data_IF_136758886815
#
_entry.id   IF_136758886815
#
_cell.length_a   1.000
_cell.length_b   1.000
_cell.length_c   1.000
_cell.angle_alpha   90.00
_cell.angle_beta   90.00
_cell.angle_gamma   90.00
#
_symmetry.space_group_name_H-M   'P 1'
#
loop_
_entity.id
_entity.type
_entity.pdbx_description
1 polymer ?
#
# COMPACT_ATOMS: atom_id res chain seq x y z
N UNK A 1 -14.96 -4.16 -5.64
CA UNK A 1 -13.93 -4.78 -4.17
C UNK A 1 -14.79 -5.24 -3.76
N UNK A 2 -13.69 -6.14 -3.07
CA UNK A 2 -14.65 -7.29 -1.68
C UNK A 2 -14.69 -6.59 -0.42
N UNK A 3 -14.39 -5.73 -0.34
CA UNK A 3 -13.92 -5.03 1.17
C UNK A 3 -13.42 -3.21 0.80
N UNK A 4 -14.40 -1.94 2.01
CA UNK A 4 -14.37 -0.97 2.01
C UNK A 4 -13.21 -0.49 2.33
N UNK A 5 -12.45 0.31 1.38
CA UNK A 5 -11.16 1.17 1.53
C UNK A 5 -11.73 2.62 1.90
N UNK A 6 -10.45 3.46 2.36
CA UNK A 6 -10.57 4.44 2.94
C UNK A 6 -10.99 5.73 2.11
N UNK A 7 -10.79 5.14 0.45
CA UNK A 7 -11.36 6.04 -0.44
C UNK A 7 -12.62 6.00 -0.75
N UNK A 8 -13.24 4.69 -0.67
CA UNK A 8 -14.70 4.28 -1.03
C UNK A 8 -15.37 5.42 -0.14
N UNK A 9 -14.98 6.12 1.00
CA UNK A 9 -15.46 6.76 2.40
C UNK A 9 -15.26 8.17 1.78
N UNK A 10 -14.06 8.63 1.16
CA UNK A 10 -13.87 9.55 0.55
C UNK A 10 -15.04 10.05 -0.41
N UNK A 11 -14.71 9.45 -1.37
CA UNK A 11 -15.65 9.64 -2.67
C UNK A 11 -17.27 9.81 -2.03
N UNK A 12 -17.71 9.02 -0.97
CA UNK A 12 -18.82 9.47 -0.32
C UNK A 12 -19.39 10.56 0.31
N UNK A 13 -18.41 10.67 1.24
CA UNK A 13 -18.55 12.26 1.50
C UNK A 13 -18.68 12.87 0.82
N UNK A 14 -17.88 12.91 -0.30
CA UNK A 14 -17.81 14.30 -1.95
C UNK A 14 -19.41 13.72 -2.48
N UNK A 15 -19.93 12.72 -2.48
CA UNK A 15 -21.38 12.41 -2.95
C UNK A 15 -22.56 12.94 -2.61
N UNK A 16 -22.18 12.64 -1.12
CA UNK A 16 -23.35 12.66 -0.41
C UNK A 16 -23.85 14.49 -0.13
N UNK A 17 -22.89 15.01 0.12
CA UNK A 17 -22.79 16.53 0.53
C UNK A 17 -23.28 16.72 1.87
N UNK A 18 -23.20 18.15 2.19
CA UNK A 18 -23.32 18.48 3.31
C UNK A 18 -21.96 19.59 3.62
N UNK A 19 -21.31 20.06 5.33
CA UNK A 19 -19.98 21.02 5.09
C UNK A 19 -19.10 19.96 4.85
N UNK A 20 -18.70 18.83 4.62
CA UNK A 20 -17.48 18.27 4.25
C UNK A 20 -17.42 18.17 2.88
N UNK A 21 -18.38 17.68 2.29
CA UNK A 21 -18.86 17.71 0.70
C UNK A 21 -18.63 18.92 0.04
N UNK A 22 -18.67 20.02 1.12
CA UNK A 22 -18.98 21.60 0.40
C UNK A 22 -17.23 22.09 0.36
N UNK A 23 -16.78 21.86 1.54
CA UNK A 23 -15.58 21.95 1.59
C UNK A 23 -14.25 21.22 0.39
N UNK A 24 -14.49 19.98 0.10
CA UNK A 24 -14.07 18.89 -0.58
C UNK A 24 -14.68 19.91 -2.73
N UNK A 25 -15.33 19.72 -2.62
CA UNK A 25 -15.80 20.64 -3.68
C UNK A 25 -15.60 22.22 -4.05
N UNK A 26 -15.40 22.81 -3.15
CA UNK A 26 -14.62 24.24 -3.01
C UNK A 26 -13.25 24.16 -2.68
N UNK A 27 -11.93 23.30 -2.66
CA UNK A 27 -10.98 23.17 -2.69
C UNK A 27 -10.34 22.08 -4.33
N UNK A 28 -11.91 22.20 -4.93
CA UNK A 28 -11.69 21.26 -6.65
C UNK A 28 -11.87 19.31 -6.38
N UNK A 29 -11.83 19.19 -5.31
CA UNK A 29 -11.74 17.38 -4.93
C UNK A 29 -13.50 17.11 -5.34
N UNK A 30 -14.23 17.00 -6.44
CA UNK A 30 -15.53 16.70 -6.53
C UNK A 30 -15.30 14.82 -6.31
N UNK A 31 -16.63 14.48 -6.33
CA UNK A 31 -16.81 13.18 -6.47
C UNK A 31 -16.52 12.22 -7.72
N UNK A 32 -16.24 13.17 -8.79
CA UNK A 32 -16.34 12.56 -10.28
C UNK A 32 -14.79 12.46 -10.27
N UNK A 33 -13.76 13.63 -9.50
CA UNK A 33 -12.28 13.64 -9.95
C UNK A 33 -11.65 12.66 -8.95
N UNK A 34 -12.79 12.66 -7.64
CA UNK A 34 -12.01 11.97 -6.66
C UNK A 34 -12.09 10.60 -7.19
N UNK A 35 -13.08 9.77 -7.86
CA UNK A 35 -13.22 8.21 -8.63
C UNK A 35 -12.26 8.56 -9.60
N UNK A 36 -12.06 9.48 -10.72
CA UNK A 36 -11.07 9.04 -11.62
C UNK A 36 -9.36 9.22 -10.72
N UNK A 37 -9.23 9.49 -10.15
CA UNK A 37 -7.90 9.93 -9.30
C UNK A 37 -7.56 8.54 -8.88
N UNK A 38 -8.76 8.02 -8.04
CA UNK A 38 -8.25 6.32 -7.35
C UNK A 38 -8.18 5.26 -8.15
N UNK A 39 -9.26 5.37 -9.56
CA UNK A 39 -8.81 4.48 -10.64
C UNK A 39 -7.26 4.44 -11.19
N UNK A 40 -6.54 5.81 -11.44
CA UNK A 40 -5.84 5.92 -12.16
C UNK A 40 -4.32 5.35 -11.21
N UNK A 41 -4.79 5.90 -9.85
CA UNK A 41 -3.61 5.95 -8.54
C UNK A 41 -3.63 4.07 -8.70
N UNK A 42 -4.58 3.55 -8.69
CA UNK A 42 -4.90 1.33 -8.01
C UNK A 42 -4.57 0.99 -9.40
N UNK A 43 -4.62 1.75 -10.49
CA UNK A 43 -3.81 0.97 -11.81
C UNK A 43 -4.35 -0.44 -11.93
N UNK A 44 -5.99 -0.21 -12.15
CA UNK A 44 -6.91 -1.38 -12.13
C UNK A 44 -6.83 -2.91 -10.99
N UNK A 45 -6.02 -2.60 -9.71
CA UNK A 45 -6.17 -3.17 -8.55
C UNK A 45 -7.15 -2.91 -7.64
N UNK A 46 -7.90 -4.22 -7.82
CA UNK A 46 -9.27 -4.30 -6.56
C UNK A 46 -8.56 -4.54 -5.15
N UNK A 47 -9.34 -3.69 -4.35
CA UNK A 47 -9.01 -4.16 -2.94
C UNK A 47 -9.96 -5.39 -2.76
N UNK A 48 -9.14 -6.30 -2.30
CA UNK A 48 -9.73 -7.99 -1.95
C UNK A 48 -8.92 -8.34 -0.92
N UNK A 49 -8.66 -7.50 0.11
CA UNK A 49 -8.53 -7.70 1.52
C UNK A 49 -8.38 -7.16 2.64
N UNK A 50 -8.53 -7.66 3.89
CA UNK A 50 -9.19 -6.10 4.98
C UNK A 50 -8.16 -5.28 5.27
N UNK A 51 -7.05 -5.44 5.07
CA UNK A 51 -5.89 -4.49 5.06
C UNK A 51 -5.04 -3.90 3.70
N UNK A 52 -5.77 -2.92 3.08
CA UNK A 52 -5.35 -2.71 1.69
C UNK A 52 -3.81 -2.01 1.84
N UNK A 53 -3.98 -0.91 3.10
CA UNK A 53 -3.04 0.21 3.31
C UNK A 53 -1.83 -0.77 3.43
N UNK A 54 -1.66 -1.59 4.53
CA UNK A 54 -0.55 -2.61 4.52
C UNK A 54 0.07 -3.46 3.41
N UNK A 55 -0.44 -3.24 2.29
CA UNK A 55 -0.08 -3.69 1.35
C UNK A 55 0.59 -2.75 -0.31
N UNK A 56 0.82 -0.99 0.71
CA UNK A 56 1.59 0.09 0.10
C UNK A 56 3.08 -0.45 0.33
N UNK A 57 3.66 -1.35 -0.41
CA UNK A 57 4.79 -1.21 -1.61
C UNK A 57 5.85 -0.37 -0.90
N UNK A 58 6.19 -0.07 0.60
CA UNK A 58 7.15 0.92 1.24
C UNK A 58 8.49 0.07 1.28
N UNK A 59 8.53 -1.05 1.43
CA UNK A 59 9.42 -1.95 1.23
C UNK A 59 9.87 -2.26 -0.12
N UNK A 60 8.97 -2.21 -1.34
CA UNK A 60 9.16 -2.24 -2.36
C UNK A 60 9.97 -0.56 -3.39
N UNK A 61 9.46 0.18 -2.82
CA UNK A 61 9.75 1.66 -3.37
C UNK A 61 10.73 2.10 -2.38
N UNK A 62 11.11 1.51 -1.34
CA UNK A 62 12.14 2.52 -0.49
C UNK A 62 13.29 1.04 0.44
N UNK A 63 13.19 -0.22 -0.14
CA UNK A 63 14.44 -0.77 0.53
C UNK A 63 14.57 -2.18 -0.61
N UNK A 64 15.27 -2.96 -0.19
CA UNK A 64 15.39 -4.44 -0.90
C UNK A 64 14.72 -5.77 0.16
N UNK A 65 13.89 -6.63 -0.53
CA UNK A 65 13.49 -7.86 0.13
C UNK A 65 14.49 -9.20 -0.02
N UNK A 66 15.67 -9.01 1.09
CA UNK A 66 16.48 -9.99 1.04
C UNK A 66 15.99 -11.86 1.05
N UNK A 67 15.20 -11.67 1.81
CA UNK A 67 14.23 -13.02 1.96
C UNK A 67 13.69 -13.34 0.89
N UNK A 68 12.70 -12.71 -0.08
CA UNK A 68 12.79 -12.76 -1.39
C UNK A 68 14.01 -13.44 -2.28
N UNK A 69 14.81 -12.27 -2.38
CA UNK A 69 15.86 -12.60 -3.31
C UNK A 69 17.04 -14.38 -2.52
N UNK A 70 16.45 -15.12 -1.35
CA UNK A 70 17.23 -15.81 -1.36
C UNK A 70 16.40 -16.83 -1.08
N UNK A 71 14.91 -16.89 -1.72
CA UNK A 71 14.11 -18.04 -2.18
C UNK A 71 14.22 -18.53 -3.16
N UNK A 72 14.33 -16.87 -4.12
CA UNK A 72 14.83 -17.18 -5.54
C UNK A 72 16.22 -17.48 -5.75
N UNK A 73 17.14 -18.39 -4.50
CA UNK A 73 18.29 -18.58 -4.80
C UNK A 73 19.12 -17.16 -5.90
N UNK A 74 18.93 -16.25 -5.73
CA UNK A 74 20.37 -14.92 -6.19
C UNK A 74 20.67 -14.17 -5.03
N UNK A 75 20.81 -15.22 -3.72
CA UNK A 75 21.45 -15.06 -2.36
C UNK A 75 22.73 -15.48 -2.44
N UNK A 76 23.99 -15.41 -2.82
CA UNK A 76 25.40 -16.09 -2.48
C UNK A 76 25.25 -16.37 -1.10
N UNK A 77 26.03 -18.16 -1.04
CA UNK A 77 26.08 -18.59 0.72
C UNK A 77 27.15 -17.48 1.45
N UNK A 78 26.84 -17.64 2.56
CA UNK A 78 27.91 -16.78 2.82
C UNK A 78 29.05 -17.47 3.45
N UNK A 79 30.47 -17.91 3.69
CA UNK A 79 31.25 -18.64 4.10
C UNK A 79 31.77 -18.15 5.04
N UNK A 80 32.13 -18.96 6.38
CA UNK A 80 32.81 -18.97 7.39
C UNK A 80 32.31 -17.50 8.39
N UNK A 81 31.44 -17.20 8.22
CA UNK A 81 30.70 -16.50 9.20
C UNK A 81 29.28 -17.15 10.26
N UNK A 82 29.10 -17.88 10.22
CA UNK A 82 28.37 -19.01 11.29
C UNK A 82 28.21 -18.58 12.58
N UNK A 83 29.48 -18.02 13.26
CA UNK A 83 29.08 -17.86 14.73
C UNK A 83 28.51 -15.78 14.77
N UNK A 84 28.91 -14.91 13.86
CA UNK A 84 28.40 -13.87 13.61
C UNK A 84 26.46 -14.13 13.35
N UNK A 85 26.25 -14.94 12.38
CA UNK A 85 25.03 -15.07 12.05
C UNK A 85 23.94 -15.78 13.19
N UNK A 86 24.88 -16.71 13.85
CA UNK A 86 24.41 -17.37 14.99
C UNK A 86 24.38 -16.20 15.84
N UNK A 87 24.95 -15.67 16.39
CA UNK A 87 25.08 -14.34 17.35
C UNK A 87 23.75 -13.68 17.05
N UNK A 88 23.49 -13.03 15.75
CA UNK A 88 22.47 -11.99 15.78
C UNK A 88 21.36 -12.33 15.59
N UNK A 89 20.26 -14.16 15.44
CA UNK A 89 19.52 -15.13 15.29
C UNK A 89 19.16 -14.89 16.56
N UNK A 90 19.93 -15.29 17.69
CA UNK A 90 20.15 -15.80 19.34
C UNK A 90 19.16 -14.21 20.05
N UNK A 91 19.59 -12.89 19.49
CA UNK A 91 18.79 -11.50 20.17
C UNK A 91 17.73 -11.43 20.23
#
# INVERSE_FOLDING_TARGET
DEYLSTEHLLIGIAAKGGRAGEILDGQGATAKKLLAAFETSRGGRRVTTPDPEGQYKALEKFGTDFTAAAREGKLDPVIGRDQEIRRVVQV
#
